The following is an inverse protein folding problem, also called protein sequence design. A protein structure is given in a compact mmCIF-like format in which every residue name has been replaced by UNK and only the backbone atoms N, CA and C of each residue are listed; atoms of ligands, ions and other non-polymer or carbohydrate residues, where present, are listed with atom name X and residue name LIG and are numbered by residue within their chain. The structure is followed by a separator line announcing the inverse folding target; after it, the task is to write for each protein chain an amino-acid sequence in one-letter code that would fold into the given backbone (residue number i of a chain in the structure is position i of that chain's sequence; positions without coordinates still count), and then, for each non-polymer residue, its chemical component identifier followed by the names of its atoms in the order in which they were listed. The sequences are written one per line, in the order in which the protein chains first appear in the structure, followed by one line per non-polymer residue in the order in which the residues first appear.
data_IF_420688027729
#
_entry.id   IF_420688027729
#
_cell.length_a   1.000
_cell.length_b   1.000
_cell.length_c   1.000
_cell.angle_alpha   90.00
_cell.angle_beta   90.00
_cell.angle_gamma   90.00
#
_symmetry.space_group_name_H-M   'P 1'
#
loop_
_entity.id
_entity.type
_entity.pdbx_description
1 polymer ?
#
# COMPACT_ATOMS: atom_id res chain seq x y z
N UNK A 1 -42.37 6.30 54.71
CA UNK A 1 -41.49 5.57 54.47
C UNK A 1 -41.10 5.33 52.93
N UNK A 2 -40.39 6.45 52.18
CA UNK A 2 -39.90 6.46 51.19
C UNK A 2 -38.55 6.11 50.39
N UNK A 3 -38.21 5.26 50.54
CA UNK A 3 -37.03 4.57 49.99
C UNK A 3 -37.17 2.94 49.62
N UNK A 4 -36.07 2.78 48.15
CA UNK A 4 -35.88 1.57 47.52
C UNK A 4 -36.50 1.12 46.51
N UNK A 5 -36.90 2.46 45.36
CA UNK A 5 -37.10 2.34 44.18
C UNK A 5 -36.02 2.99 42.97
N UNK A 6 -35.19 3.87 43.19
CA UNK A 6 -34.13 4.87 42.58
C UNK A 6 -33.20 3.76 41.87
N UNK A 7 -32.65 2.68 42.63
CA UNK A 7 -31.29 2.70 42.67
C UNK A 7 -31.24 1.11 41.31
N UNK A 8 -32.42 0.75 40.85
CA UNK A 8 -31.77 -0.44 40.07
C UNK A 8 -32.37 -0.02 38.43
N UNK A 9 -33.08 1.32 38.34
CA UNK A 9 -32.79 2.16 36.69
C UNK A 9 -32.05 2.55 36.58
N UNK A 10 -31.05 3.28 37.00
CA UNK A 10 -29.89 3.90 36.82
C UNK A 10 -28.96 3.11 35.77
N UNK A 11 -28.65 1.76 35.98
CA UNK A 11 -27.56 1.03 35.48
C UNK A 11 -27.78 0.60 34.40
N UNK A 12 -29.25 0.42 33.70
CA UNK A 12 -29.41 -0.12 32.85
C UNK A 12 -29.15 1.09 31.03
N UNK A 13 -29.73 2.20 32.25
CA UNK A 13 -29.59 3.19 31.07
C UNK A 13 -28.27 3.88 30.26
N UNK A 14 -27.45 3.26 31.13
CA UNK A 14 -25.40 4.30 30.36
C UNK A 14 -25.28 2.97 29.48
N UNK A 15 -25.64 1.81 29.34
CA UNK A 15 -24.96 0.84 28.37
C UNK A 15 -25.51 0.57 26.75
N UNK A 16 -26.28 1.65 26.42
CA UNK A 16 -26.93 1.50 25.37
C UNK A 16 -26.93 3.16 24.47
N UNK A 17 -25.81 3.84 24.72
CA UNK A 17 -25.48 4.87 24.13
C UNK A 17 -24.02 4.81 23.78
N UNK A 18 -23.25 3.77 23.70
CA UNK A 18 -22.13 3.76 22.56
C UNK A 18 -22.59 3.35 21.54
N UNK A 19 -23.06 4.44 20.92
CA UNK A 19 -23.16 4.06 19.28
C UNK A 19 -21.32 3.51 18.89
N UNK A 20 -21.25 2.35 18.76
CA UNK A 20 -20.13 1.84 18.21
C UNK A 20 -19.83 2.25 16.71
N UNK A 21 -19.26 3.60 16.55
CA UNK A 21 -18.55 4.00 15.27
C UNK A 21 -18.10 2.83 14.54
N UNK A 22 -19.18 1.98 13.68
CA UNK A 22 -19.22 1.40 12.99
C UNK A 22 -18.19 2.12 11.86
N UNK A 23 -17.30 2.85 11.85
CA UNK A 23 -16.55 3.34 10.59
C UNK A 23 -17.27 2.65 9.06
N UNK A 24 -17.36 2.90 8.33
CA UNK A 24 -17.69 2.23 6.88
C UNK A 24 -16.68 1.71 6.58
N UNK A 25 -16.41 -0.20 6.99
CA UNK A 25 -15.26 -0.77 6.30
C UNK A 25 -15.31 -0.75 4.78
N UNK A 26 -15.04 0.35 4.28
CA UNK A 26 -14.39 0.04 2.99
C UNK A 26 -13.50 -0.71 2.55
N UNK A 27 -13.85 -1.70 1.62
CA UNK A 27 -12.90 -2.75 1.22
C UNK A 27 -11.52 -2.23 0.17
N UNK A 28 -10.49 -2.74 0.94
CA UNK A 28 -9.43 -2.66 -0.24
C UNK A 28 -9.28 -2.01 -0.86
N UNK A 29 -8.95 -1.31 -1.42
CA UNK A 29 -8.37 -1.31 -2.84
C UNK A 29 -7.44 -1.98 -3.56
N UNK A 30 -8.13 -2.85 -4.67
CA UNK A 30 -7.13 -3.97 -5.14
C UNK A 30 -5.76 -3.37 -5.54
N UNK A 31 -4.69 -4.09 -5.19
CA UNK A 31 -3.41 -3.56 -6.25
C UNK A 31 -3.43 -4.53 -7.23
N UNK A 32 -3.61 -3.98 -8.52
CA UNK A 32 -3.11 -4.67 -9.85
C UNK A 32 -1.87 -4.16 -10.12
N UNK A 33 -1.16 -5.66 -10.83
CA UNK A 33 -0.13 -5.23 -11.65
C UNK A 33 0.16 -3.73 -12.41
N UNK A 34 -0.63 -3.47 -13.32
CA UNK A 34 -0.64 -2.59 -13.72
C UNK A 34 -0.47 -1.13 -13.16
N UNK A 35 -1.27 -1.16 -12.29
CA UNK A 35 -1.08 0.12 -11.04
C UNK A 35 0.62 0.24 -10.75
N UNK A 36 1.01 -0.67 -9.80
CA UNK A 36 2.28 -0.67 -9.31
C UNK A 36 3.29 -0.98 -10.52
N UNK A 37 3.12 -1.14 -11.51
CA UNK A 37 4.05 -1.01 -12.76
C UNK A 37 4.48 0.67 -13.01
N UNK A 38 3.02 1.24 -13.27
CA UNK A 38 2.57 2.62 -13.60
C UNK A 38 3.26 2.89 -13.10
N UNK A 39 3.05 2.84 -11.30
CA UNK A 39 4.08 3.52 -9.98
C UNK A 39 5.10 3.86 -10.02
N UNK A 40 5.73 2.43 -10.25
CA UNK A 40 7.40 2.58 -10.58
C UNK A 40 7.97 2.73 -11.77
N UNK A 41 7.28 3.20 -12.88
CA UNK A 41 7.92 3.73 -14.34
C UNK A 41 8.01 5.05 -14.06
N UNK A 42 6.90 6.04 -13.05
CA UNK A 42 6.37 7.43 -12.73
C UNK A 42 6.92 7.98 -12.01
N UNK A 43 7.30 7.28 -10.60
CA UNK A 43 8.11 7.91 -9.55
C UNK A 43 9.44 8.67 -9.30
N UNK A 44 10.06 7.69 -10.53
CA UNK A 44 11.90 8.10 -10.68
C UNK A 44 11.57 7.77 -12.45
N UNK A 45 11.37 8.35 -13.15
CA UNK A 45 11.77 8.36 -14.85
C UNK A 45 13.12 8.65 -15.26
N UNK A 46 13.73 9.15 -14.76
CA UNK A 46 15.40 9.50 -15.10
C UNK A 46 16.09 7.96 -14.52
N UNK A 47 15.55 7.56 -13.40
CA UNK A 47 16.42 6.41 -12.78
C UNK A 47 15.75 4.88 -13.37
N UNK A 48 14.50 4.74 -13.36
CA UNK A 48 13.28 3.40 -13.11
C UNK A 48 12.69 3.58 -14.58
N UNK A 49 13.10 2.45 -15.36
CA UNK A 49 12.29 2.14 -16.26
C UNK A 49 11.62 0.38 -16.16
N UNK A 50 10.37 0.19 -15.69
CA UNK A 50 10.41 -1.29 -15.65
C UNK A 50 10.12 -2.05 -17.02
N UNK A 51 11.31 -2.76 -17.40
CA UNK A 51 11.95 -3.73 -18.25
C UNK A 51 10.46 -4.92 -18.02
N UNK A 52 10.23 -5.47 -16.84
CA UNK A 52 9.99 -6.54 -16.28
C UNK A 52 9.06 -6.77 -15.36
N UNK A 53 8.04 -7.35 -15.07
CA UNK A 53 7.47 -7.45 -13.38
C UNK A 53 6.87 -9.01 -13.21
N UNK A 54 7.84 -9.40 -12.35
CA UNK A 54 7.45 -11.01 -11.80
C UNK A 54 6.39 -11.31 -11.37
N UNK A 55 5.61 -10.25 -11.06
CA UNK A 55 4.00 -10.74 -10.25
C UNK A 55 4.30 -10.12 -9.02
N UNK A 56 3.14 -10.63 -8.30
CA UNK A 56 3.51 -10.16 -6.57
C UNK A 56 3.66 -11.96 -6.05
N UNK A 57 4.71 -11.68 -5.01
CA UNK A 57 4.66 -12.78 -4.23
C UNK A 57 3.38 -13.37 -3.18
N UNK A 58 3.59 -14.63 -3.45
CA UNK A 58 2.18 -15.48 -2.44
C UNK A 58 3.15 -16.40 -1.42
N UNK A 59 1.87 -16.40 -0.59
CA UNK A 59 1.01 -16.44 -0.15
C UNK A 59 1.61 -14.73 0.35
N UNK A 60 0.35 -13.49 0.19
CA UNK A 60 0.54 -12.46 0.69
C UNK A 60 0.03 -11.93 1.76
N UNK A 61 0.92 -11.39 2.91
CA UNK A 61 0.69 -11.00 3.95
C UNK A 61 -0.18 -9.75 3.77
N UNK A 62 -0.87 -9.73 5.20
CA UNK A 62 -1.99 -8.74 5.08
C UNK A 62 -1.84 -7.22 5.07
N UNK A 63 -2.20 -7.09 4.22
CA UNK A 63 -1.45 -5.34 4.07
C UNK A 63 -0.34 -5.00 3.30
N UNK A 64 0.28 -5.90 2.98
CA UNK A 64 1.39 -6.00 2.36
C UNK A 64 2.16 -6.78 1.28
N UNK A 65 2.94 -6.82 0.16
CA UNK A 65 2.75 -6.65 -1.30
C UNK A 65 4.27 -6.69 -1.92
N UNK A 66 4.67 -7.92 -1.92
CA UNK A 66 6.13 -7.61 -2.73
C UNK A 66 6.35 -8.30 -4.43
N UNK A 67 7.41 -7.49 -4.85
CA UNK A 67 7.18 -7.77 -6.42
C UNK A 67 8.70 -7.91 -6.68
N UNK A 68 9.52 -8.84 -7.26
CA UNK A 68 10.48 -8.92 -7.83
C UNK A 68 10.61 -7.79 -9.11
N UNK A 69 10.72 -6.78 -9.84
CA UNK A 69 11.19 -5.95 -11.19
C UNK A 69 12.49 -6.11 -11.28
N UNK A 70 12.45 -6.07 -13.35
CA UNK A 70 13.56 -6.07 -13.74
C UNK A 70 13.53 -4.59 -14.37
N UNK A 71 14.57 -3.39 -13.28
CA UNK A 71 14.49 -1.87 -13.98
C UNK A 71 15.97 -1.59 -14.73
N UNK A 72 15.50 -1.18 -15.60
CA UNK A 72 16.96 -0.11 -16.70
C UNK A 72 16.71 0.96 -16.33
N UNK A 73 17.74 1.64 -16.45
CA UNK A 73 18.24 2.83 -15.96
C UNK A 73 18.24 4.09 -17.27
N UNK A 74 17.11 4.19 -17.92
CA UNK A 74 17.13 5.06 -19.03
C UNK A 74 18.14 5.95 -19.18
N UNK A 75 19.06 6.52 -18.59
CA UNK A 75 19.77 7.74 -19.08
C UNK A 75 21.25 6.74 -19.13
N UNK A 76 21.45 5.46 -18.84
CA UNK A 76 22.58 4.16 -18.99
C UNK A 76 22.38 3.34 -19.96
N UNK A 77 22.33 3.63 -21.42
CA UNK A 77 22.26 2.67 -22.16
C UNK A 77 22.94 1.52 -22.14
N UNK A 78 24.03 1.65 -22.04
CA UNK A 78 25.43 0.82 -21.66
C UNK A 78 25.07 -0.11 -20.29
N UNK A 79 24.41 0.18 -18.99
CA UNK A 79 23.67 -0.41 -17.68
C UNK A 79 22.96 -1.61 -17.97
N UNK A 80 23.17 -2.81 -17.39
CA UNK A 80 22.43 -3.92 -17.43
C UNK A 80 21.69 -3.84 -17.24
N UNK A 81 20.51 -4.17 -17.38
CA UNK A 81 19.04 -3.85 -16.04
C UNK A 81 19.55 -4.51 -14.79
N UNK A 82 18.72 -4.53 -13.56
CA UNK A 82 18.90 -5.13 -12.44
C UNK A 82 17.65 -5.43 -11.58
N UNK A 83 17.48 -6.65 -11.35
CA UNK A 83 16.39 -6.96 -10.47
C UNK A 83 16.31 -5.91 -8.83
N UNK A 84 14.91 -5.75 -8.60
CA UNK A 84 14.76 -4.87 -7.46
C UNK A 84 13.99 -5.73 -6.55
N UNK A 85 13.49 -5.65 -5.76
CA UNK A 85 12.63 -6.12 -4.85
C UNK A 85 11.67 -4.58 -4.49
N UNK A 86 10.44 -4.83 -4.97
CA UNK A 86 9.61 -3.07 -4.68
C UNK A 86 8.65 -3.98 -4.10
N UNK A 87 8.26 -3.09 -2.80
CA UNK A 87 7.46 -3.08 -1.36
C UNK A 87 6.06 -2.49 -1.55
N UNK A 88 5.15 -2.53 -1.46
CA UNK A 88 3.55 -2.08 -1.49
C UNK A 88 3.10 -2.32 -0.24
N UNK A 89 2.33 -1.34 0.28
CA UNK A 89 1.73 -1.33 1.71
C UNK A 89 0.44 -0.53 1.51
N UNK A 90 -0.56 -1.83 2.42
CA UNK A 90 -1.62 -0.96 2.55
C UNK A 90 -2.25 0.37 3.83
N UNK A 91 -1.87 0.88 3.77
CA UNK A 91 -2.50 2.00 4.48
C UNK A 91 -3.62 2.85 4.85
N UNK A 92 -3.61 3.38 5.87
CA UNK A 92 -4.85 4.06 6.21
C UNK A 92 -4.75 5.10 6.60
N UNK A 93 -5.50 6.77 5.54
CA UNK A 93 -5.00 7.74 6.05
C UNK A 93 -5.81 8.40 7.06
N UNK A 94 -5.45 9.23 7.38
CA UNK A 94 -6.65 10.14 8.45
C UNK A 94 -7.74 10.38 8.27
N UNK A 95 -8.15 10.13 6.98
CA UNK A 95 -9.79 10.47 6.12
C UNK A 95 -10.40 9.26 6.67
N UNK A 96 -9.64 8.24 7.20
CA UNK A 96 -10.38 6.55 7.20
C UNK A 96 -10.18 5.45 5.80
N UNK A 97 -9.48 6.34 4.76
CA UNK A 97 -9.45 5.68 3.31
C UNK A 97 -8.33 5.03 3.44
N UNK A 98 -8.24 3.81 2.59
CA UNK A 98 -7.42 2.82 2.56
C UNK A 98 -6.69 2.72 1.14
N UNK A 99 -5.79 3.40 0.80
CA UNK A 99 -4.48 3.23 -0.44
C UNK A 99 -2.96 2.33 -0.27
N UNK A 100 -3.09 1.91 -1.02
CA UNK A 100 -1.57 1.52 -1.70
C UNK A 100 -0.66 2.39 -1.86
N UNK A 101 0.39 1.95 -1.33
CA UNK A 101 2.13 2.96 -1.31
C UNK A 101 3.07 2.09 -2.04
N UNK A 102 3.54 2.47 -2.47
CA UNK A 102 5.63 1.67 -2.73
C UNK A 102 5.71 2.21 -1.76
N UNK A 103 6.58 1.56 -0.60
CA UNK A 103 7.51 1.88 0.57
C UNK A 103 8.73 1.58 -0.01
N UNK A 104 9.23 0.68 -0.99
CA UNK A 104 10.63 0.42 -1.04
C UNK A 104 10.83 -0.18 -1.96
N UNK A 105 11.97 -0.29 -2.65
CA UNK A 105 12.82 -0.51 -3.59
C UNK A 105 14.20 -0.89 -3.46
N UNK A 106 14.77 -2.09 -3.34
CA UNK A 106 15.78 -2.38 -2.77
C UNK A 106 16.52 -3.51 -3.92
N UNK A 107 17.93 -3.44 -4.05
CA UNK A 107 18.06 -5.00 -4.88
C UNK A 107 19.16 -5.50 -4.04
N UNK A 108 19.76 -6.67 -4.66
CA UNK A 108 20.25 -7.63 -4.04
C UNK A 108 21.41 -7.85 -4.69
N UNK A 109 22.34 -7.36 -4.87
CA UNK A 109 23.91 -7.83 -5.66
C UNK A 109 24.67 -8.07 -5.24
N UNK A 110 24.80 -9.15 -5.64
CA UNK A 110 26.14 -10.07 -4.93
C UNK A 110 26.30 -10.24 -3.68
N UNK A 111 25.50 -10.63 -2.88
CA UNK A 111 25.14 -10.78 -1.18
C UNK A 111 25.18 -9.45 -0.74
N UNK A 112 25.26 -8.13 -1.23
CA UNK A 112 25.08 -6.91 -0.45
C UNK A 112 23.83 -6.29 -0.92
N UNK A 113 22.82 -6.00 0.28
CA UNK A 113 21.57 -5.70 -0.04
C UNK A 113 21.87 -3.94 -0.06
N UNK A 114 22.46 -3.41 -1.57
CA UNK A 114 22.82 -2.20 -1.70
C UNK A 114 21.61 -1.31 -1.78
N UNK A 115 21.30 -0.41 -0.35
CA UNK A 115 20.47 0.58 0.00
C UNK A 115 20.24 1.51 -0.84
N UNK A 116 19.87 1.91 -1.99
CA UNK A 116 19.83 3.63 -2.89
C UNK A 116 19.22 4.91 -2.69
N UNK A 117 19.08 4.51 -0.75
CA UNK A 117 18.24 5.63 -0.44
C UNK A 117 16.33 5.26 -0.29
N UNK A 118 16.02 4.19 -1.94
CA UNK A 118 14.60 3.70 -1.74
C UNK A 118 14.17 2.98 -0.79
N UNK A 119 14.23 3.00 0.57
CA UNK A 119 13.83 2.06 0.93
C UNK A 119 12.99 2.49 2.82
N UNK A 120 12.53 3.83 2.08
CA UNK A 120 11.36 4.53 2.76
C UNK A 120 10.80 5.39 1.65
N UNK A 121 9.98 4.73 0.51
CA UNK A 121 9.17 5.54 -0.25
C UNK A 121 7.93 5.41 0.70
N UNK A 122 7.39 6.88 0.11
CA UNK A 122 5.67 6.76 0.46
C UNK A 122 4.94 7.23 -1.06
N UNK A 123 4.94 6.85 -1.86
CA UNK A 123 4.75 6.78 -3.33
C UNK A 123 3.09 6.55 -3.52
N UNK A 124 2.08 7.03 -3.39
CA UNK A 124 0.93 6.51 -3.58
C UNK A 124 0.93 5.51 -5.24
N UNK A 125 -0.09 4.54 -4.72
CA UNK A 125 -0.41 3.96 -6.12
C UNK A 125 -1.29 4.11 -6.98
N UNK A 126 -1.09 5.04 -8.26
CA UNK A 126 -2.11 5.68 -8.80
C UNK A 126 -2.38 4.63 -9.88
N UNK A 127 -4.19 4.16 -8.87
CA UNK A 127 -4.72 3.31 -10.50
C UNK A 127 -5.53 4.83 -11.15
N UNK A 128 -4.80 5.04 -12.41
CA UNK A 128 -5.56 5.64 -13.66
C UNK A 128 -6.93 4.88 -14.01
N UNK A 129 -8.09 4.77 -14.07
CA UNK A 129 -8.87 4.33 -14.43
C UNK A 129 -8.59 4.15 -15.88
N UNK A 130 -8.61 3.34 -16.80
CA UNK A 130 -8.93 3.14 -18.02
C UNK A 130 -9.71 3.64 -18.84
N UNK A 131 -10.28 4.53 -18.55
CA UNK A 131 -11.12 5.47 -18.81
C UNK A 131 -11.10 5.94 -20.61
N UNK A 132 -11.68 5.36 -21.36
CA UNK A 132 -11.63 6.06 -22.85
C UNK A 132 -10.57 5.55 -24.12
N UNK A 133 -10.72 4.48 -24.74
CA UNK A 133 -10.76 4.02 -26.10
C UNK A 133 -12.44 4.82 -26.49
N UNK A 134 -12.66 5.58 -26.85
CA UNK A 134 -13.40 5.96 -28.14
C UNK A 134 -12.59 5.95 -29.24
#
# INVERSE_FOLDING_TARGET
MYRRKAQKLLICLCFSLLPGCNLPFWPAPPLTIAAARQTLDRWNPQYCKVVEFYGFSQPPADGSRESYVLLANPRERAAKPVIFVAQFKLLTRPDGSREWFLTSLMNHSAGLTRRQGWDNLLIPVQEKPLTGTE
#
